data_IF_985545989323
#
_entry.id   IF_985545989323
#
_cell.length_a   1.000
_cell.length_b   1.000
_cell.length_c   1.000
_cell.angle_alpha   90.00
_cell.angle_beta   90.00
_cell.angle_gamma   90.00
#
_symmetry.space_group_name_H-M   'P 1'
#
loop_
_entity.id
_entity.type
_entity.pdbx_description
1 polymer ?
#
# COMPACT_ATOMS: atom_id res chain seq x y z
N UNK A 1 -5.52 -52.65 20.70
CA UNK A 1 -4.82 -52.34 20.53
C UNK A 1 -5.24 -50.64 20.80
N UNK A 2 -4.14 -50.29 21.56
CA UNK A 2 -4.08 -48.93 22.43
C UNK A 2 -3.08 -47.88 21.25
N UNK A 3 -4.14 -46.99 20.99
CA UNK A 3 -3.44 -46.35 20.48
C UNK A 3 -2.48 -45.07 21.17
N UNK A 4 -1.58 -45.18 20.83
CA UNK A 4 0.10 -44.21 21.31
C UNK A 4 -0.68 -42.73 21.72
N UNK A 5 -0.58 -42.49 23.01
CA UNK A 5 -0.75 -40.74 23.73
C UNK A 5 -0.16 -39.73 22.53
N UNK A 6 1.44 -40.24 21.95
CA UNK A 6 1.94 -39.44 20.87
C UNK A 6 1.17 -39.31 19.99
N UNK A 7 0.71 -39.87 19.18
CA UNK A 7 -0.20 -39.64 18.09
C UNK A 7 -1.43 -38.35 18.26
N UNK A 8 -1.47 -38.49 19.73
CA UNK A 8 -2.81 -37.41 20.10
C UNK A 8 -2.23 -35.50 19.75
N UNK A 9 -0.82 -35.87 20.65
CA UNK A 9 -0.05 -34.69 20.51
C UNK A 9 0.34 -33.80 19.01
N UNK A 10 0.43 -35.03 17.94
CA UNK A 10 0.69 -34.61 16.81
C UNK A 10 -0.68 -34.06 15.98
N UNK A 11 -1.69 -34.45 16.26
CA UNK A 11 -3.06 -33.89 15.65
C UNK A 11 -3.98 -32.90 16.15
N UNK A 12 -3.13 -32.07 17.46
CA UNK A 12 -3.79 -31.19 18.10
C UNK A 12 -2.95 -29.65 17.82
N UNK A 13 -1.76 -30.24 17.06
CA UNK A 13 -0.22 -28.88 16.12
C UNK A 13 -1.67 -28.70 14.69
N UNK A 14 -2.22 -29.08 14.40
CA UNK A 14 -3.02 -28.44 13.51
C UNK A 14 -4.19 -27.39 13.49
N UNK A 15 -3.84 -26.35 14.55
CA UNK A 15 -4.17 -25.22 15.15
C UNK A 15 -4.38 -24.56 13.94
N UNK A 16 -5.41 -23.94 13.02
CA UNK A 16 -6.21 -23.09 12.47
C UNK A 16 -4.73 -22.11 12.23
N UNK A 17 -4.10 -22.68 10.86
CA UNK A 17 -3.70 -21.19 9.86
C UNK A 17 -5.03 -20.71 9.10
N UNK A 18 -6.00 -19.85 9.83
CA UNK A 18 -6.60 -19.16 9.72
C UNK A 18 -5.57 -18.33 8.68
N UNK A 19 -6.25 -18.79 7.22
CA UNK A 19 -5.40 -17.87 5.87
C UNK A 19 -6.07 -16.59 6.36
N UNK A 20 -5.26 -15.75 6.62
CA UNK A 20 -5.54 -14.44 6.65
C UNK A 20 -6.02 -14.09 4.95
N UNK A 21 -7.29 -13.78 4.63
CA UNK A 21 -7.12 -13.67 3.17
C UNK A 21 -6.64 -12.20 2.55
N UNK A 22 -5.77 -12.21 1.72
CA UNK A 22 -5.45 -11.22 0.92
C UNK A 22 -6.50 -10.47 0.78
N UNK A 23 -6.29 -8.80 0.47
CA UNK A 23 -6.95 -7.33 0.16
C UNK A 23 -6.39 -7.16 -0.82
N UNK A 24 -7.37 -7.30 -2.12
CA UNK A 24 -6.96 -7.10 -3.31
C UNK A 24 -6.79 -5.12 -3.20
N UNK A 25 -5.87 -4.34 -3.43
CA UNK A 25 -5.89 -2.78 -3.70
C UNK A 25 -5.58 -2.74 -5.60
N UNK A 26 -6.90 -1.60 -6.26
CA UNK A 26 -6.77 -1.31 -7.04
C UNK A 26 -6.24 -0.01 -7.43
N UNK A 27 -4.98 -0.27 -7.57
CA UNK A 27 -4.19 0.62 -8.21
C UNK A 27 -4.01 1.53 -9.55
N UNK A 28 -4.86 2.75 -10.18
CA UNK A 28 -4.36 3.05 -10.80
C UNK A 28 -4.09 4.01 -11.21
N UNK A 29 -2.95 4.42 -12.65
CA UNK A 29 -2.91 6.35 -12.77
C UNK A 29 -3.22 6.81 -13.90
N UNK A 30 -3.62 7.78 -13.71
CA UNK A 30 -4.68 8.74 -14.41
C UNK A 30 -3.95 9.89 -14.48
N UNK A 31 -2.67 10.08 -14.19
CA UNK A 31 -1.86 11.30 -14.71
C UNK A 31 -1.80 10.83 -16.28
N UNK A 32 -1.46 11.99 -17.15
CA UNK A 32 -1.14 12.20 -18.21
C UNK A 32 0.22 11.89 -18.79
N UNK A 33 0.88 11.06 -17.66
CA UNK A 33 2.24 10.62 -18.15
C UNK A 33 2.31 9.71 -17.01
N UNK A 34 3.66 8.46 -17.43
CA UNK A 34 3.85 7.49 -16.90
C UNK A 34 4.34 7.67 -14.99
N UNK A 35 4.05 6.51 -14.60
CA UNK A 35 4.35 6.89 -12.84
C UNK A 35 4.93 5.31 -12.68
N UNK A 36 5.84 5.21 -12.11
CA UNK A 36 6.71 4.19 -11.55
C UNK A 36 6.07 4.14 -9.96
N UNK A 37 4.70 3.57 -9.58
CA UNK A 37 4.39 2.99 -8.69
C UNK A 37 5.25 2.06 -7.64
N UNK A 38 5.49 2.09 -6.26
CA UNK A 38 5.83 1.75 -5.34
C UNK A 38 5.25 0.96 -4.58
N UNK A 39 5.24 -0.01 -3.84
CA UNK A 39 4.51 -0.78 -2.47
C UNK A 39 5.53 -1.62 -1.90
N UNK A 40 5.35 -1.45 -0.20
CA UNK A 40 5.89 -2.48 0.69
C UNK A 40 5.10 -2.78 1.62
N UNK A 41 5.48 -3.69 2.40
CA UNK A 41 6.24 -4.54 2.10
C UNK A 41 5.98 -5.58 1.37
N UNK A 42 4.69 -5.36 0.24
CA UNK A 42 3.99 -6.18 -1.08
C UNK A 42 4.13 -5.55 -2.50
N UNK A 43 4.51 -6.16 -3.06
CA UNK A 43 4.36 -5.45 -4.37
C UNK A 43 5.43 -4.54 -4.93
N UNK A 44 6.58 -4.37 -4.22
CA UNK A 44 7.97 -3.76 -4.77
C UNK A 44 7.74 -2.59 -5.56
N UNK A 45 7.58 -2.63 -6.66
CA UNK A 45 7.49 -1.67 -7.73
C UNK A 45 7.23 -1.92 -9.06
N UNK A 46 6.48 -1.46 -9.96
CA UNK A 46 6.05 -1.36 -11.55
C UNK A 46 5.92 0.19 -11.94
N UNK A 47 6.03 -0.12 -13.69
CA UNK A 47 5.66 1.40 -14.06
C UNK A 47 4.57 1.25 -14.30
N UNK A 48 3.12 1.70 -14.88
CA UNK A 48 2.19 1.99 -15.31
C UNK A 48 2.22 3.22 -16.52
N UNK A 49 1.45 3.12 -17.06
CA UNK A 49 1.38 3.87 -18.41
C UNK A 49 -0.35 4.66 -17.95
N UNK A 50 -0.33 5.91 -18.76
CA UNK A 50 -1.65 6.80 -18.12
C UNK A 50 -2.98 5.73 -18.47
N UNK A 51 -3.61 5.84 -17.62
CA UNK A 51 -5.05 4.85 -17.92
C UNK A 51 -4.46 3.64 -17.03
N UNK A 52 -3.34 2.96 -17.21
CA UNK A 52 -3.14 1.53 -16.62
C UNK A 52 -3.60 1.15 -15.10
N UNK A 53 -3.49 -0.11 -14.90
CA UNK A 53 -4.60 -0.05 -13.58
C UNK A 53 -3.30 -1.63 -12.85
N UNK A 54 -3.39 -1.72 -11.70
CA UNK A 54 -2.41 -2.64 -11.04
C UNK A 54 -3.20 -3.10 -10.05
N UNK A 55 -3.30 -3.92 -10.39
CA UNK A 55 -4.33 -4.98 -8.40
C UNK A 55 -2.98 -5.50 -8.31
N UNK A 56 -2.91 -5.47 -6.88
CA UNK A 56 -1.82 -5.85 -5.87
C UNK A 56 -2.93 -6.72 -4.68
N UNK A 57 -2.26 -7.84 -4.45
CA UNK A 57 -3.06 -8.54 -3.74
C UNK A 57 -1.96 -8.46 -2.18
N UNK A 58 -2.45 -7.76 -0.94
CA UNK A 58 -1.84 -7.66 0.22
C UNK A 58 -2.10 -8.83 0.92
N UNK A 59 -1.44 -9.79 1.61
CA UNK A 59 -1.75 -10.63 2.61
C UNK A 59 -2.49 -10.16 3.50
N UNK A 60 -3.59 -10.56 4.76
CA UNK A 60 -3.86 -9.73 5.58
C UNK A 60 -2.91 -10.46 6.73
N UNK A 61 -3.15 -9.02 7.54
CA UNK A 61 -1.81 -8.88 8.75
C UNK A 61 -1.11 -8.18 8.62
N UNK A 62 -0.68 -7.74 7.07
CA UNK A 62 0.31 -6.44 6.94
C UNK A 62 0.36 -5.24 7.77
N UNK A 63 1.36 -5.05 8.25
CA UNK A 63 1.44 -3.25 8.89
C UNK A 63 2.63 -2.81 8.05
N UNK A 64 2.36 -0.96 8.50
CA UNK A 64 3.15 -0.13 8.58
C UNK A 64 3.62 0.00 6.59
N UNK A 65 2.22 -0.41 5.61
CA UNK A 65 2.39 -0.49 4.46
C UNK A 65 2.37 0.59 3.81
N UNK A 66 2.74 1.02 2.93
CA UNK A 66 2.75 1.82 1.91
C UNK A 66 2.78 1.75 0.43
N UNK A 67 2.13 2.35 -0.24
CA UNK A 67 1.75 2.44 -1.49
C UNK A 67 1.99 4.18 -2.23
N UNK A 68 2.90 4.56 -3.26
CA UNK A 68 3.85 5.90 -3.63
C UNK A 68 3.06 6.20 -5.07
N UNK A 69 3.49 6.73 -5.51
CA UNK A 69 3.90 6.95 -6.96
C UNK A 69 5.97 7.83 -7.17
N UNK A 70 6.49 7.62 -8.03
CA UNK A 70 7.93 7.63 -8.23
C UNK A 70 7.75 8.57 -9.67
N UNK A 71 8.52 9.85 -9.36
CA UNK A 71 8.30 10.21 -11.05
C UNK A 71 9.95 10.86 -11.47
N UNK A 72 9.89 11.21 -12.36
CA UNK A 72 11.14 11.09 -13.26
C UNK A 72 12.03 10.06 -13.66
N UNK A 73 11.61 9.44 -13.41
CA UNK A 73 12.65 7.84 -13.00
C UNK A 73 13.16 7.18 -14.49
N UNK A 74 14.49 6.77 -14.33
CA UNK A 74 15.39 5.87 -15.15
C UNK A 74 15.98 4.47 -15.06
N UNK A 75 15.56 3.68 -15.31
CA UNK A 75 16.01 2.29 -14.55
C UNK A 75 16.68 1.37 -15.85
N UNK A 76 17.48 1.08 -15.45
CA UNK A 76 18.77 -0.36 -16.75
C UNK A 76 18.51 -1.59 -15.67
N UNK A 77 17.38 -2.52 -16.47
CA UNK A 77 16.70 -3.90 -15.45
C UNK A 77 16.38 -3.07 -13.85
N UNK A 78 16.67 -3.57 -13.17
CA UNK A 78 16.27 -3.29 -11.46
C UNK A 78 16.49 -1.97 -10.68
N UNK A 79 17.38 -1.65 -11.23
CA UNK A 79 18.70 -0.43 -11.03
C UNK A 79 18.69 0.74 -11.53
N UNK A 80 18.34 1.74 -11.07
CA UNK A 80 18.21 3.11 -11.97
C UNK A 80 17.81 4.37 -10.61
N UNK A 81 17.06 4.99 -10.73
CA UNK A 81 16.79 6.53 -9.86
C UNK A 81 15.35 7.25 -10.14
N UNK A 82 14.69 7.64 -9.64
CA UNK A 82 13.40 8.79 -9.56
C UNK A 82 14.22 10.02 -8.76
N UNK A 83 13.82 11.29 -9.63
CA UNK A 83 13.90 12.50 -9.56
C UNK A 83 12.71 12.57 -8.03
N UNK A 84 11.65 11.70 -7.75
CA UNK A 84 10.66 11.82 -6.63
C UNK A 84 10.18 11.01 -6.07
N UNK A 85 10.33 10.20 -4.92
CA UNK A 85 9.71 8.63 -4.28
C UNK A 85 10.77 7.77 -4.43
N UNK A 86 11.62 8.34 -4.50
CA UNK A 86 13.30 6.90 -4.89
C UNK A 86 13.59 6.10 -3.77
N UNK A 87 13.56 4.91 -3.98
CA UNK A 87 13.86 4.51 -2.96
C UNK A 87 14.67 3.46 -2.77
N UNK A 88 16.57 3.83 -2.70
CA UNK A 88 17.96 3.26 -3.21
C UNK A 88 17.85 2.98 -4.76
N UNK A 89 17.35 3.42 -5.71
CA UNK A 89 17.48 3.35 -6.89
C UNK A 89 17.22 2.20 -7.07
N UNK A 90 16.38 1.38 -6.73
CA UNK A 90 15.49 -0.23 -7.09
C UNK A 90 14.20 0.53 -7.39
N UNK A 91 14.23 -0.71 -8.87
CA UNK A 91 12.89 -0.77 -8.85
C UNK A 91 11.93 -1.30 -8.23
N UNK A 92 12.42 -2.57 -7.45
CA UNK A 92 11.79 -3.34 -7.17
C UNK A 92 11.91 -2.85 -5.44
N UNK A 93 10.74 -1.83 -4.47
CA UNK A 93 10.94 -0.94 -3.29
C UNK A 93 11.31 -2.24 -2.12
N UNK A 94 12.44 -2.28 -1.11
CA UNK A 94 12.02 -2.59 -0.21
C UNK A 94 12.19 -1.72 1.01
N UNK A 95 12.71 -0.72 1.03
CA UNK A 95 12.47 0.83 1.65
C UNK A 95 11.60 1.80 0.89
N UNK A 96 11.19 2.89 2.00
CA UNK A 96 10.01 3.45 1.75
C UNK A 96 10.52 4.60 0.87
N UNK A 97 10.11 5.37 -0.08
CA UNK A 97 10.41 6.63 -0.66
C UNK A 97 11.17 7.88 -0.07
N UNK A 98 12.37 8.40 -0.56
CA UNK A 98 12.90 9.58 -0.30
C UNK A 98 12.10 10.62 -0.71
N UNK A 99 11.60 11.81 0.19
CA UNK A 99 10.88 13.04 -0.13
C UNK A 99 11.63 13.56 -1.16
N UNK A 100 10.16 14.21 -1.82
CA UNK A 100 9.31 14.48 -1.90
C UNK A 100 8.32 13.22 -1.82
N UNK A 101 7.35 12.42 -1.36
CA UNK A 101 6.38 11.54 -1.78
C UNK A 101 4.95 11.46 -1.13
N UNK A 102 4.02 11.67 -2.13
CA UNK A 102 3.11 11.70 -1.30
C UNK A 102 2.28 9.96 -1.05
N UNK A 103 2.51 9.77 0.45
CA UNK A 103 1.73 8.27 0.83
C UNK A 103 0.42 7.88 0.74
N UNK A 104 -0.28 6.69 0.22
CA UNK A 104 -0.96 5.66 1.00
C UNK A 104 -0.42 5.14 1.94
N UNK A 105 -0.57 5.06 3.38
CA UNK A 105 -0.01 4.73 4.31
C UNK A 105 -1.40 3.34 4.72
N UNK A 106 -1.10 2.15 5.04
CA UNK A 106 -2.34 1.50 5.83
C UNK A 106 -1.84 -0.06 6.62
N UNK A 107 -2.44 -0.17 7.11
CA UNK A 107 -2.62 -1.52 7.89
C UNK A 107 -3.58 -2.42 7.93
N UNK A 108 -3.66 -3.91 7.72
CA UNK A 108 -4.50 -4.98 7.47
C UNK A 108 -4.63 -5.58 8.71
N UNK A 109 -5.70 -5.82 9.33
CA UNK A 109 -5.68 -6.96 10.36
C UNK A 109 -7.03 -6.85 11.06
N UNK A 110 -8.12 -7.13 12.16
CA UNK A 110 -8.67 -7.15 11.84
C UNK A 110 -10.30 -6.34 11.81
N UNK A 111 -9.22 -5.25 12.17
CA UNK A 111 -9.92 -3.55 11.74
C UNK A 111 -8.25 -2.80 10.81
N UNK A 112 -8.96 -3.05 10.02
CA UNK A 112 -7.82 -2.01 8.69
C UNK A 112 -8.14 -0.25 8.98
N UNK A 113 -6.92 0.04 8.76
CA UNK A 113 -6.46 1.12 8.93
C UNK A 113 -5.64 2.14 7.98
N UNK A 114 -6.35 3.04 7.38
CA UNK A 114 -6.03 3.63 6.34
C UNK A 114 -5.58 5.32 6.52
N UNK A 115 -4.77 6.10 5.17
CA UNK A 115 -4.97 7.34 5.34
C UNK A 115 -3.86 7.71 4.31
N UNK A 116 -3.68 9.19 4.23
CA UNK A 116 -3.27 9.77 3.10
C UNK A 116 -1.74 10.81 4.00
N UNK A 117 -0.85 10.28 3.74
CA UNK A 117 0.58 11.59 4.57
C UNK A 117 1.33 11.73 3.48
N UNK A 118 1.54 13.75 4.34
CA UNK A 118 2.37 14.01 2.96
C UNK A 118 3.63 14.79 3.99
N UNK A 119 3.61 14.03 4.85
CA UNK A 119 5.08 14.01 6.17
C UNK A 119 6.11 14.46 5.68
N UNK A 120 6.27 13.18 4.84
CA UNK A 120 7.61 13.16 3.99
C UNK A 120 7.29 14.10 2.68
N UNK A 121 6.53 14.97 1.94
CA UNK A 121 6.41 15.71 1.60
C UNK A 121 5.38 15.28 0.37
N UNK A 122 4.50 16.38 -1.06
CA UNK A 122 4.00 15.98 -1.87
C UNK A 122 4.40 16.13 -3.32
N UNK A 123 4.24 14.93 -4.47
CA UNK A 123 4.76 15.21 -5.41
C UNK A 123 3.93 14.74 -6.56
N UNK A 124 2.82 13.63 -6.28
CA UNK A 124 1.57 13.31 -7.05
C UNK A 124 0.65 13.42 -6.52
N UNK A 125 -0.84 13.66 -7.04
CA UNK A 125 -1.93 13.52 -6.34
C UNK A 125 -2.84 12.72 -5.67
N UNK A 126 -3.00 12.55 -5.17
CA UNK A 126 -3.82 11.21 -4.78
C UNK A 126 -5.24 10.86 -4.19
N UNK A 127 -5.80 10.20 -4.84
CA UNK A 127 -7.42 9.66 -3.94
C UNK A 127 -7.28 8.12 -3.27
N UNK A 128 -7.38 8.10 -2.33
CA UNK A 128 -7.38 6.86 -1.69
C UNK A 128 -8.61 6.41 -1.24
N UNK A 129 -9.18 5.46 -0.62
CA UNK A 129 -10.51 4.56 -0.65
C UNK A 129 -10.50 3.08 -0.47
N UNK A 130 -11.94 2.86 0.96
CA UNK A 130 -11.84 1.36 1.04
C UNK A 130 -13.05 1.26 0.44
N UNK A 131 -13.91 0.05 -0.07
CA UNK A 131 -15.28 -0.21 -0.26
C UNK A 131 -16.10 -0.14 1.00
N UNK A 132 -15.59 0.01 2.01
CA UNK A 132 -16.83 0.01 3.47
C UNK A 132 -16.30 1.49 4.10
N UNK A 133 -15.15 2.14 3.25
CA UNK A 133 -15.21 3.79 4.25
C UNK A 133 -15.26 4.63 3.35
N UNK A 134 -14.39 5.70 3.88
CA UNK A 134 -14.57 7.09 3.35
C UNK A 134 -13.58 7.20 2.17
N UNK A 135 -13.81 8.50 1.38
CA UNK A 135 -13.18 8.51 0.24
C UNK A 135 -11.70 9.78 0.75
N UNK A 136 -10.79 9.62 0.76
CA UNK A 136 -9.31 10.59 0.88
C UNK A 136 -9.14 11.20 0.07
N UNK A 137 -9.22 12.78 -0.43
CA UNK A 137 -8.17 13.52 -1.32
C UNK A 137 -7.13 14.14 -1.34
N UNK A 138 -6.44 14.08 -1.76
CA UNK A 138 -5.17 14.61 -1.69
C UNK A 138 -4.60 15.28 -3.30
N UNK A 139 -5.03 16.18 -3.64
CA UNK A 139 -4.49 16.66 -4.76
C UNK A 139 -3.31 18.36 -5.02
N UNK A 140 -3.18 18.39 -3.79
CA UNK A 140 -2.16 19.50 -3.82
C UNK A 140 -1.69 19.30 -2.23
N UNK A 141 -0.12 20.04 -1.77
CA UNK A 141 0.11 19.58 -0.86
C UNK A 141 -0.28 20.46 0.44
N UNK A 142 -1.71 20.62 0.41
CA UNK A 142 -2.15 21.42 1.49
C UNK A 142 -3.37 20.80 1.89
N UNK A 143 -3.25 19.53 1.02
CA UNK A 143 -4.69 18.59 1.48
C UNK A 143 -5.33 18.53 2.43
N UNK A 144 -6.72 18.61 2.79
CA UNK A 144 -7.20 18.69 4.17
C UNK A 144 -6.95 16.92 4.98
N UNK A 145 -7.19 15.83 4.16
CA UNK A 145 -7.47 14.95 3.95
C UNK A 145 -6.26 13.82 4.26
N UNK A 146 -5.06 14.59 4.26
CA UNK A 146 -3.65 13.73 4.92
C UNK A 146 -3.21 14.32 6.03
N UNK A 147 -2.19 13.87 6.92
CA UNK A 147 -1.36 13.84 7.70
C UNK A 147 -0.17 14.95 7.10
N UNK A 148 -0.30 16.30 7.54
CA UNK A 148 0.73 17.10 7.49
C UNK A 148 1.98 17.35 8.60
N UNK A 149 1.77 16.34 9.70
CA UNK A 149 2.66 16.13 10.78
C UNK A 149 2.37 14.87 11.36
N UNK A 150 3.46 14.58 12.58
CA UNK A 150 2.82 13.42 12.90
C UNK A 150 1.62 13.10 14.60
N UNK A 151 1.65 14.33 14.19
CA UNK A 151 0.72 13.97 15.63
C UNK A 151 -1.09 14.43 14.95
N UNK A 152 -0.86 14.77 13.56
CA UNK A 152 -2.72 14.94 13.37
C UNK A 152 -3.15 13.98 13.14
N UNK A 153 -4.38 13.87 13.25
CA UNK A 153 -5.77 12.80 13.19
C UNK A 153 -6.20 12.35 12.20
N UNK A 154 -6.06 11.50 11.04
CA UNK A 154 -6.33 11.73 9.94
C UNK A 154 -6.79 9.98 9.58
N UNK A 155 -5.93 9.08 9.80
CA UNK A 155 -6.50 7.71 9.76
C UNK A 155 -8.00 7.36 9.73
N UNK A 156 -8.30 6.20 8.67
CA UNK A 156 -9.55 6.02 8.67
C UNK A 156 -9.51 4.85 8.87
N UNK A 157 -10.51 4.45 8.96
CA UNK A 157 -10.63 2.55 9.47
C UNK A 157 -11.64 1.73 8.24
N UNK A 158 -11.62 0.95 7.85
CA UNK A 158 -12.22 0.28 6.84
C UNK A 158 -12.19 -1.38 7.32
N UNK A 159 -14.09 -1.14 7.73
CA UNK A 159 -14.54 -2.58 8.62
C UNK A 159 -15.19 -3.36 7.37
N UNK A 160 -15.75 -4.59 8.17
CA UNK A 160 -16.61 -5.83 7.34
C UNK A 160 -15.76 -6.75 6.57
N UNK A 161 -16.16 -7.70 6.86
CA UNK A 161 -15.53 -9.05 5.42
C UNK A 161 -15.72 -8.46 3.99
N UNK A 162 -14.44 -9.17 2.96
CA UNK A 162 -14.75 -8.93 1.79
C UNK A 162 -14.12 -7.42 1.00
N UNK A 163 -13.38 -6.71 1.91
CA UNK A 163 -13.04 -5.07 1.58
C UNK A 163 -11.87 -5.28 0.70
N UNK A 164 -12.14 -3.52 -0.35
CA UNK A 164 -11.21 -3.66 -1.20
C UNK A 164 -10.99 -1.99 -1.08
N UNK A 165 -9.10 -1.84 -1.49
CA UNK A 165 -8.89 -0.73 -1.19
C UNK A 165 -8.87 -0.19 -3.21
N UNK A 166 -8.85 1.17 -3.18
CA UNK A 166 -8.22 2.14 -4.37
C UNK A 166 -7.84 2.85 -4.26
N UNK A 167 -6.69 3.05 -5.04
CA UNK A 167 -5.70 4.11 -4.53
C UNK A 167 -5.60 4.53 -6.29
N UNK A 168 -5.75 5.89 -6.62
CA UNK A 168 -5.80 6.68 -7.56
C UNK A 168 -4.63 7.91 -8.28
N UNK A 169 -3.61 7.89 -8.97
CA UNK A 169 -2.57 8.49 -8.86
C UNK A 169 -3.59 9.69 -9.87
N UNK A 170 -2.99 11.01 -9.84
CA UNK A 170 -4.02 12.15 -10.32
C UNK A 170 -5.72 12.07 -10.61
N UNK A 171 -6.17 12.03 -9.38
CA UNK A 171 -7.66 11.52 -9.78
C UNK A 171 -8.67 12.71 -10.63
#
# INVERSE_FOLDING_TARGET
MAASPWALILLLAAAFAAGTGATTFSITNRCSYAVWLAAIPVGGGRRLNSGDTWNLEVPGGTSAARIWGRTGCNFNGDRGSCATGDCAGALHCGLSGRPPATLAEFSLGSQDYYDISVIDGYNVPMDFSCSTGVALRCRDAGCYDAYHQPNDIRTKSCGGGNRSFRVVFCP
#
